data_IF_171762681431
#
_entry.id   IF_171762681431
#
_cell.length_a   1.000
_cell.length_b   1.000
_cell.length_c   1.000
_cell.angle_alpha   90.00
_cell.angle_beta   90.00
_cell.angle_gamma   90.00
#
_symmetry.space_group_name_H-M   'P 1'
#
loop_
_entity.id
_entity.type
_entity.pdbx_description
1 polymer ?
#
# COMPACT_ATOMS: atom_id res chain seq x y z
N UNK A 1 -9.43 5.81 1.57
CA UNK A 1 -9.00 4.61 0.81
C UNK A 1 -9.89 3.48 0.57
N UNK A 2 -9.87 2.58 -0.01
CA UNK A 2 -10.59 1.32 -0.28
C UNK A 2 -9.48 -0.02 -0.26
N UNK A 3 -9.53 -0.21 1.05
CA UNK A 3 -8.25 -2.10 0.89
C UNK A 3 -9.11 -2.80 -0.15
N UNK A 4 -8.26 -3.56 -0.46
CA UNK A 4 -8.52 -4.99 -1.51
C UNK A 4 -7.88 -5.98 -0.95
N UNK A 5 -7.32 -6.24 -0.36
CA UNK A 5 -6.65 -7.32 0.77
C UNK A 5 -7.38 -8.83 0.53
N UNK A 6 -8.38 -8.60 1.00
CA UNK A 6 -9.24 -9.53 1.40
C UNK A 6 -9.98 -10.45 0.57
N UNK A 7 -9.88 -10.46 -0.92
CA UNK A 7 -9.99 -10.74 -2.21
C UNK A 7 -8.98 -11.61 -2.01
N UNK A 8 -7.96 -11.36 -1.75
CA UNK A 8 -7.16 -12.47 -1.30
C UNK A 8 -6.29 -13.34 -0.63
N UNK A 9 -6.59 -12.43 0.93
CA UNK A 9 -6.63 -13.54 2.28
C UNK A 9 -7.64 -14.27 2.59
N UNK A 10 -9.17 -14.18 1.98
CA UNK A 10 -10.54 -14.51 2.14
C UNK A 10 -10.78 -15.95 1.22
N UNK A 11 -10.01 -15.47 -0.17
CA UNK A 11 -10.93 -15.71 -1.89
C UNK A 11 -9.60 -16.43 -2.48
N UNK A 12 -8.53 -15.72 -1.90
CA UNK A 12 -7.07 -16.34 -3.08
C UNK A 12 -7.29 -15.61 -4.14
N UNK A 13 -7.72 -14.42 -4.31
CA UNK A 13 -8.20 -13.96 -5.53
C UNK A 13 -6.83 -12.86 -5.41
N UNK A 14 -6.15 -12.99 -6.60
CA UNK A 14 -4.50 -11.82 -6.94
C UNK A 14 -4.44 -11.92 -8.73
N UNK A 15 -3.99 -10.43 -8.41
CA UNK A 15 -3.39 -10.03 -9.65
C UNK A 15 -1.79 -10.94 -10.02
N UNK A 16 -1.31 -11.93 -9.37
CA UNK A 16 -0.13 -12.66 -9.29
C UNK A 16 -0.24 -14.26 -9.44
N UNK A 17 -1.59 -14.47 -9.94
CA UNK A 17 -2.10 -15.51 -9.61
C UNK A 17 -1.85 -16.60 -11.11
N UNK A 18 -1.26 -17.80 -11.02
CA UNK A 18 -0.89 -18.79 -12.10
C UNK A 18 -2.09 -19.05 -13.38
N UNK A 19 -3.21 -19.18 -12.17
CA UNK A 19 -4.50 -19.21 -13.32
C UNK A 19 -4.85 -17.70 -13.89
N UNK A 20 -5.17 -17.47 -15.12
CA UNK A 20 -5.07 -16.81 -16.05
C UNK A 20 -6.70 -15.80 -15.58
N UNK A 21 -7.50 -17.05 -15.68
CA UNK A 21 -9.15 -16.41 -14.81
C UNK A 21 -9.36 -16.41 -13.89
N UNK A 22 -8.76 -16.51 -13.09
CA UNK A 22 -8.21 -15.55 -11.37
C UNK A 22 -7.59 -14.44 -11.49
N UNK A 23 -6.80 -14.05 -12.21
CA UNK A 23 -6.35 -12.75 -12.76
C UNK A 23 -7.34 -12.04 -13.06
N UNK A 24 -7.51 -12.21 -14.09
CA UNK A 24 -8.60 -11.46 -14.44
C UNK A 24 -10.15 -10.88 -13.35
N UNK A 25 -10.02 -12.02 -12.93
CA UNK A 25 -11.17 -11.66 -11.90
C UNK A 25 -11.06 -10.38 -10.71
N UNK A 26 -9.20 -10.96 -10.43
CA UNK A 26 -8.86 -9.77 -9.41
C UNK A 26 -8.99 -8.13 -10.31
N UNK A 27 -8.35 -8.49 -11.68
CA UNK A 27 -8.39 -6.69 -12.20
C UNK A 27 -9.89 -6.47 -12.58
N UNK A 28 -11.19 -7.21 -12.81
CA UNK A 28 -12.38 -7.10 -12.48
C UNK A 28 -12.26 -6.19 -11.21
N UNK A 29 -12.08 -7.29 -10.18
CA UNK A 29 -12.41 -6.38 -8.67
C UNK A 29 -12.38 -4.59 -8.42
N UNK A 30 -10.97 -4.92 -8.97
CA UNK A 30 -10.01 -3.40 -9.16
C UNK A 30 -10.94 -2.45 -10.15
N UNK A 31 -11.44 -2.98 -10.91
CA UNK A 31 -11.98 -1.96 -12.07
C UNK A 31 -13.67 -1.86 -11.10
N UNK A 32 -14.53 -2.38 -10.44
CA UNK A 32 -15.11 -2.27 -9.89
C UNK A 32 -15.33 -1.35 -8.69
N UNK A 33 -13.86 -1.54 -7.01
CA UNK A 33 -12.95 -0.62 -6.67
C UNK A 33 -13.00 0.97 -7.10
N UNK A 34 -12.44 0.75 -8.69
CA UNK A 34 -12.03 2.05 -9.28
C UNK A 34 -13.42 2.87 -9.47
N UNK A 35 -14.51 2.08 -10.04
CA UNK A 35 -15.76 2.83 -10.14
C UNK A 35 -16.61 3.34 -8.79
N UNK A 36 -15.92 2.83 -7.63
CA UNK A 36 -16.76 3.04 -6.43
C UNK A 36 -15.85 4.03 -5.89
N UNK A 37 -14.85 4.34 -6.09
CA UNK A 37 -13.85 5.15 -5.49
C UNK A 37 -13.87 6.60 -6.45
N UNK A 38 -14.26 6.28 -7.55
CA UNK A 38 -14.14 7.40 -8.78
C UNK A 38 -16.00 8.76 -7.89
N UNK A 39 -16.58 7.83 -7.50
CA UNK A 39 -17.89 8.54 -7.17
C UNK A 39 -17.90 9.10 -5.70
N UNK A 40 -16.73 8.40 -4.85
CA UNK A 40 -16.14 8.97 -3.41
C UNK A 40 -14.81 9.80 -2.93
N UNK A 41 -14.93 10.23 -4.09
CA UNK A 41 -13.44 10.57 -4.41
C UNK A 41 -12.46 10.07 -3.40
N UNK A 42 -12.67 8.26 -3.48
CA UNK A 42 -11.61 7.86 -2.61
C UNK A 42 -10.31 7.18 -3.46
N UNK A 43 -9.41 6.32 -3.06
CA UNK A 43 -8.47 6.05 -3.98
C UNK A 43 -8.14 4.62 -3.56
N UNK A 44 -7.77 3.66 -4.37
CA UNK A 44 -7.80 2.17 -4.32
C UNK A 44 -6.30 1.62 -4.01
N UNK A 45 -6.41 0.90 -2.46
CA UNK A 45 -5.10 0.38 -2.27
C UNK A 45 -4.91 -0.94 -3.14
N UNK A 46 -3.36 -1.37 -3.96
CA UNK A 46 -3.18 -2.16 -4.54
C UNK A 46 -1.77 -2.64 -2.90
N UNK A 47 -2.53 -3.45 -1.87
CA UNK A 47 -1.92 -4.32 -0.93
C UNK A 47 -1.89 -5.95 -1.69
N UNK A 48 -2.76 -6.20 -0.42
CA UNK A 48 -2.96 -8.02 -0.42
C UNK A 48 -2.92 -7.88 -1.84
N UNK A 49 -4.40 -7.59 -2.79
CA UNK A 49 -4.87 -8.71 -3.96
C UNK A 49 -3.47 -8.40 -4.90
N UNK A 50 -2.30 -8.40 -4.70
CA UNK A 50 -1.39 -8.59 -5.61
C UNK A 50 -1.06 -9.81 -5.39
N UNK A 51 -1.02 -10.62 -4.52
CA UNK A 51 -1.11 -12.00 -3.80
C UNK A 51 0.54 -12.03 -3.45
N UNK A 52 0.76 -13.30 -3.60
CA UNK A 52 2.07 -13.73 -3.33
C UNK A 52 2.34 -15.04 -4.55
N UNK A 53 3.35 -15.15 -4.89
CA UNK A 53 4.51 -15.96 -6.34
C UNK A 53 4.33 -17.78 -4.94
N UNK A 54 5.08 -18.22 -5.53
CA UNK A 54 5.88 -20.23 -5.15
C UNK A 54 6.83 -19.07 -4.24
N UNK A 55 7.59 -19.90 -3.43
CA UNK A 55 8.26 -19.66 -2.22
C UNK A 55 9.66 -19.04 -2.54
N UNK A 56 10.04 -18.46 -1.99
CA UNK A 56 11.43 -17.50 -2.46
C UNK A 56 11.39 -16.20 -3.12
N UNK A 57 12.25 -15.88 -3.87
CA UNK A 57 12.25 -14.66 -4.99
C UNK A 57 11.09 -15.03 -6.24
N UNK A 58 10.46 -13.93 -6.81
CA UNK A 58 9.20 -14.37 -7.96
C UNK A 58 10.61 -14.59 -8.68
N UNK A 59 9.83 -15.61 -9.67
CA UNK A 59 10.58 -16.02 -11.11
C UNK A 59 10.14 -14.47 -12.32
N UNK A 60 11.18 -14.18 -12.88
CA UNK A 60 10.58 -13.25 -14.06
C UNK A 60 9.66 -13.66 -14.98
N UNK A 61 8.97 -14.50 -14.86
CA UNK A 61 7.56 -14.55 -15.43
C UNK A 61 6.57 -14.30 -14.47
N UNK A 62 6.76 -14.48 -13.00
CA UNK A 62 5.67 -14.17 -12.26
C UNK A 62 5.56 -13.04 -11.51
N UNK A 63 6.80 -12.47 -12.16
CA UNK A 63 6.68 -10.88 -12.18
C UNK A 63 6.37 -9.86 -13.42
N UNK A 64 6.47 -10.20 -14.10
CA UNK A 64 5.84 -9.61 -15.26
C UNK A 64 4.42 -10.23 -15.15
N UNK A 65 4.08 -11.07 -15.11
CA UNK A 65 2.57 -11.78 -14.95
C UNK A 65 1.39 -10.72 -13.95
N UNK A 66 2.49 -10.46 -12.71
CA UNK A 66 2.10 -9.40 -12.00
C UNK A 66 1.93 -8.04 -12.45
N UNK A 67 3.06 -7.11 -13.23
CA UNK A 67 2.88 -6.25 -13.94
C UNK A 67 2.37 -6.28 -14.90
N UNK A 68 2.22 -6.58 -16.05
CA UNK A 68 0.84 -6.63 -16.74
C UNK A 68 -0.70 -6.80 -16.13
N UNK A 69 -1.13 -7.50 -15.09
CA UNK A 69 -2.69 -7.03 -14.80
C UNK A 69 -2.25 -5.93 -13.93
N UNK A 70 -1.32 -4.90 -13.20
CA UNK A 70 -1.28 -4.16 -12.76
C UNK A 70 -1.49 -2.83 -13.54
N UNK A 71 -0.58 -3.15 -14.76
CA UNK A 71 -0.80 -2.16 -15.73
C UNK A 71 -2.08 -1.96 -16.06
N UNK A 72 -2.97 -3.02 -16.48
CA UNK A 72 -3.81 -3.08 -16.78
C UNK A 72 -5.33 -2.51 -16.04
N UNK A 73 -5.20 -2.64 -14.51
CA UNK A 73 -5.75 -2.00 -13.72
C UNK A 73 -5.17 -0.11 -13.74
N UNK A 74 -4.14 0.24 -13.58
CA UNK A 74 -3.68 1.62 -14.12
C UNK A 74 -4.51 1.98 -15.41
N UNK A 75 -4.67 1.37 -16.19
CA UNK A 75 -5.25 2.02 -17.76
C UNK A 75 -6.58 2.19 -17.36
N UNK A 76 -7.01 1.20 -16.13
CA UNK A 76 -8.82 1.61 -15.75
C UNK A 76 -8.75 2.59 -15.23
N UNK A 77 -7.66 2.98 -14.39
CA UNK A 77 -7.69 3.88 -13.04
C UNK A 77 -7.77 5.39 -13.90
N UNK A 78 -6.85 5.62 -15.26
CA UNK A 78 -6.77 6.38 -15.64
C UNK A 78 -7.97 7.28 -16.66
N UNK A 79 -8.85 5.86 -17.16
CA UNK A 79 -10.03 5.90 -17.73
C UNK A 79 -10.96 6.68 -16.48
N UNK A 80 -10.98 6.26 -15.42
CA UNK A 80 -11.83 6.64 -14.47
C UNK A 80 -11.66 7.62 -13.68
N UNK A 81 -10.78 8.67 -13.70
CA UNK A 81 -9.67 9.85 -12.68
C UNK A 81 -9.58 9.43 -11.23
N UNK A 82 -9.37 7.89 -11.52
CA UNK A 82 -9.20 7.86 -9.77
C UNK A 82 -8.01 7.28 -9.45
N UNK A 83 -7.18 7.22 -8.49
CA UNK A 83 -6.08 6.69 -8.09
C UNK A 83 -5.70 5.79 -7.76
N UNK A 84 -4.74 4.64 -8.06
CA UNK A 84 -3.95 3.69 -7.04
C UNK A 84 -3.00 3.97 -6.13
N UNK A 85 -2.99 3.39 -5.70
CA UNK A 85 -1.75 3.10 -3.98
C UNK A 85 -1.25 1.88 -4.38
N UNK A 86 0.01 2.31 -4.34
CA UNK A 86 0.44 0.41 -4.14
C UNK A 86 1.33 0.70 -3.05
N UNK A 87 1.13 -0.45 -2.03
CA UNK A 87 1.69 -0.34 -0.91
C UNK A 87 2.49 -1.51 -0.86
N UNK A 88 3.99 -1.12 -0.55
CA UNK A 88 5.10 -2.13 0.07
C UNK A 88 4.59 -2.74 0.93
N UNK A 89 4.42 -4.55 1.50
CA UNK A 89 4.33 -4.94 2.09
C UNK A 89 5.18 -5.88 2.49
N UNK A 90 5.99 -6.32 3.72
CA UNK A 90 6.67 -6.82 4.25
C UNK A 90 6.83 -8.52 3.98
N UNK A 91 7.96 -9.09 3.75
CA UNK A 91 8.32 -10.16 3.17
C UNK A 91 7.83 -11.47 3.99
N UNK A 92 7.12 -11.07 4.67
CA UNK A 92 6.47 -12.55 5.96
C UNK A 92 4.84 -12.64 4.90
N UNK A 93 4.72 -11.67 4.09
CA UNK A 93 2.91 -11.45 3.76
C UNK A 93 3.40 -11.74 2.32
N UNK A 94 4.14 -10.99 1.73
CA UNK A 94 4.40 -11.47 0.07
C UNK A 94 5.81 -11.55 0.10
N UNK A 95 6.02 -11.74 -1.26
CA UNK A 95 7.26 -11.26 -1.94
C UNK A 95 7.61 -10.89 -3.24
N UNK A 96 6.72 -9.76 -3.10
CA UNK A 96 6.25 -9.14 -4.50
C UNK A 96 5.83 -7.71 -4.05
N UNK A 97 6.84 -6.40 -4.27
CA UNK A 97 7.74 -5.18 -3.89
C UNK A 97 7.53 -5.19 -2.25
N UNK A 98 8.50 -5.41 -1.50
CA UNK A 98 8.39 -5.31 -0.26
C UNK A 98 8.78 -4.02 0.14
N UNK A 99 9.70 -3.40 -0.68
CA UNK A 99 10.43 -1.99 -0.28
C UNK A 99 9.93 -1.19 -0.90
N UNK A 100 9.90 0.33 -0.48
CA UNK A 100 9.58 1.47 -1.40
C UNK A 100 10.18 1.60 -2.09
N UNK A 101 11.55 1.69 -2.24
CA UNK A 101 12.54 1.14 -3.36
C UNK A 101 12.29 0.36 -4.71
N UNK A 102 11.67 -0.78 -4.47
CA UNK A 102 10.53 -1.11 -5.15
C UNK A 102 9.43 -0.51 -5.85
N UNK A 103 8.50 -0.14 -5.28
CA UNK A 103 7.63 0.61 -5.33
C UNK A 103 7.83 1.37 -6.47
N UNK A 104 9.10 2.41 -5.77
CA UNK A 104 9.60 3.53 -6.57
C UNK A 104 9.89 2.89 -8.15
N UNK A 105 10.58 2.00 -8.20
CA UNK A 105 10.75 1.29 -9.78
C UNK A 105 9.75 1.13 -10.85
N UNK A 106 8.93 0.24 -9.83
CA UNK A 106 7.27 -0.13 -10.37
C UNK A 106 6.94 0.82 -11.25
N UNK A 107 6.39 2.06 -10.20
CA UNK A 107 5.48 2.90 -10.56
C UNK A 107 6.53 3.94 -11.59
N UNK A 108 7.91 4.23 -11.61
CA UNK A 108 8.44 4.86 -12.58
C UNK A 108 8.25 4.36 -14.02
N UNK A 109 8.51 2.70 -13.86
CA UNK A 109 8.39 1.77 -14.98
C UNK A 109 7.34 2.21 -15.46
N UNK A 110 5.78 1.97 -15.05
CA UNK A 110 4.24 2.34 -15.31
C UNK A 110 4.27 3.67 -16.05
N UNK A 111 4.94 4.48 -15.43
CA UNK A 111 5.08 5.92 -15.55
C UNK A 111 3.71 6.53 -15.75
N UNK A 112 2.58 6.20 -14.87
CA UNK A 112 1.12 7.14 -14.75
C UNK A 112 1.13 7.63 -13.08
N UNK A 113 0.53 9.04 -13.27
CA UNK A 113 0.30 10.04 -12.51
C UNK A 113 -1.13 8.96 -11.57
N UNK A 114 -1.82 8.33 -12.18
CA UNK A 114 -2.78 7.43 -11.31
C UNK A 114 -1.89 6.48 -10.20
N UNK A 115 -0.92 5.91 -10.19
CA UNK A 115 -0.16 5.00 -9.61
C UNK A 115 0.88 5.75 -9.08
N UNK A 116 0.59 6.30 -7.49
CA UNK A 116 1.44 6.55 -6.29
C UNK A 116 1.44 4.86 -5.71
N UNK A 117 2.56 5.21 -4.16
CA UNK A 117 2.98 4.63 -3.46
C UNK A 117 2.24 5.01 -2.10
N UNK A 118 2.18 4.20 -1.23
CA UNK A 118 1.69 3.95 0.18
C UNK A 118 2.61 3.41 0.93
N UNK A 119 3.57 3.74 1.41
CA UNK A 119 4.33 3.82 2.71
C UNK A 119 3.06 3.03 4.00
N UNK A 120 3.27 2.13 4.40
CA UNK A 120 3.25 1.74 5.96
C UNK A 120 3.83 1.59 6.77
N UNK A 121 4.03 2.14 7.88
CA UNK A 121 5.38 2.15 9.12
C UNK A 121 5.34 1.36 9.31
N UNK A 122 4.69 0.26 9.95
CA UNK A 122 4.45 -1.39 10.23
C UNK A 122 5.20 -2.12 9.23
N UNK A 123 5.28 -2.37 7.89
CA UNK A 123 5.75 -2.83 6.76
C UNK A 123 7.14 -2.20 6.66
N UNK A 124 7.67 -0.96 6.38
CA UNK A 124 8.54 -0.37 6.52
C UNK A 124 9.93 -0.73 7.48
N UNK A 125 8.78 -0.77 9.09
CA UNK A 125 9.70 -1.30 10.15
C UNK A 125 10.24 -2.75 10.08
N UNK A 126 9.84 -3.73 9.24
CA UNK A 126 10.58 -4.43 8.97
C UNK A 126 11.68 -4.37 7.65
N UNK A 127 11.27 -3.47 6.46
CA UNK A 127 12.10 -4.14 5.48
C UNK A 127 12.97 -2.74 5.35
N UNK A 128 12.93 -1.41 5.58
CA UNK A 128 13.52 -0.23 5.58
C UNK A 128 14.66 -0.29 6.53
N UNK A 129 15.52 0.34 6.00
CA UNK A 129 16.71 0.59 6.76
C UNK A 129 16.73 1.79 7.21
N UNK A 130 15.96 2.47 6.99
CA UNK A 130 15.55 4.16 7.06
C UNK A 130 14.59 4.71 6.67
N UNK A 131 12.99 4.54 7.45
CA UNK A 131 11.75 4.75 6.98
C UNK A 131 12.03 5.87 7.01
N UNK A 132 12.31 6.92 7.38
CA UNK A 132 12.35 8.25 6.86
C UNK A 132 13.25 8.84 5.41
N UNK A 133 14.04 8.13 5.06
CA UNK A 133 15.62 8.10 4.18
C UNK A 133 14.05 7.56 3.16
N UNK A 134 13.18 6.70 3.25
CA UNK A 134 12.74 5.92 1.95
C UNK A 134 11.18 7.00 1.95
N UNK A 135 11.12 7.43 2.43
CA UNK A 135 10.20 8.40 2.17
C UNK A 135 10.64 9.86 1.63
N UNK A 136 11.55 10.54 1.89
CA UNK A 136 12.02 11.55 1.11
C UNK A 136 12.58 11.43 0.11
N UNK A 137 13.25 9.94 -0.11
CA UNK A 137 13.86 9.29 -1.60
C UNK A 137 12.44 9.09 -2.65
N UNK A 138 11.73 8.89 -2.04
CA UNK A 138 9.94 8.70 -3.15
C UNK A 138 9.89 9.38 -3.33
N UNK A 139 9.80 10.82 -2.57
CA UNK A 139 8.83 12.37 -2.64
C UNK A 139 7.59 12.27 -3.62
N UNK A 140 7.51 13.07 -4.55
CA UNK A 140 6.32 13.50 -4.85
C UNK A 140 5.68 12.44 -5.52
N UNK A 141 6.13 10.81 -5.32
CA UNK A 141 5.58 9.54 -5.50
C UNK A 141 4.80 8.79 -4.46
N UNK A 142 4.50 9.41 -3.34
CA UNK A 142 4.10 9.37 -2.07
C UNK A 142 2.43 9.71 -2.03
N UNK A 143 1.86 8.76 -2.11
CA UNK A 143 0.24 9.75 -2.67
C UNK A 143 -0.18 9.47 -1.01
N UNK A 144 0.07 9.11 -0.19
CA UNK A 144 -0.41 8.72 1.29
C UNK A 144 0.65 7.94 2.37
N UNK A 145 0.14 8.04 3.24
CA UNK A 145 1.00 7.52 4.61
C UNK A 145 0.41 6.35 5.58
N UNK A 146 0.24 4.93 5.75
CA UNK A 146 -0.41 3.83 6.81
C UNK A 146 0.36 4.16 7.76
N UNK A 147 0.10 4.98 8.97
CA UNK A 147 0.64 4.65 10.32
C UNK A 147 0.20 3.37 11.38
N UNK A 148 1.40 2.46 11.65
CA UNK A 148 0.92 1.57 12.81
C UNK A 148 2.37 1.71 13.37
N UNK A 149 2.24 1.53 14.64
CA UNK A 149 3.61 0.60 15.79
C UNK A 149 4.20 -0.59 15.40
N UNK A 150 4.96 -0.48 15.57
CA UNK A 150 6.22 -1.79 15.03
C UNK A 150 5.27 -3.22 15.49
N UNK A 151 4.64 -3.50 16.36
CA UNK A 151 3.44 -4.48 16.61
C UNK A 151 2.14 -4.41 16.32
N UNK A 152 2.02 -3.72 14.86
CA UNK A 152 0.91 -3.54 14.21
C UNK A 152 -0.52 -2.86 15.55
N UNK A 153 -0.40 -2.10 16.24
CA UNK A 153 -1.02 -1.83 17.33
C UNK A 153 -1.03 0.01 16.83
N UNK A 154 -1.68 0.77 17.70
CA UNK A 154 -1.87 2.00 17.53
C UNK A 154 -0.53 2.82 17.98
N UNK A 155 -0.06 4.09 17.46
CA UNK A 155 1.06 4.68 17.26
C UNK A 155 1.83 5.16 18.63
N UNK A 156 2.40 4.75 19.05
CA UNK A 156 3.66 4.94 20.75
C UNK A 156 2.62 4.08 21.79
N UNK A 157 2.07 2.91 21.17
CA UNK A 157 2.22 1.48 21.77
C UNK A 157 3.07 0.87 21.38
N UNK A 158 4.49 0.92 20.53
CA UNK A 158 5.44 0.05 20.10
C UNK A 158 6.81 0.79 20.24
N UNK A 159 7.88 1.03 19.11
CA UNK A 159 9.08 1.36 19.71
C UNK A 159 9.05 2.44 18.29
N UNK A 160 8.15 2.29 17.40
CA UNK A 160 8.34 3.18 16.09
C UNK A 160 8.52 5.01 16.62
N UNK A 161 10.07 5.64 16.26
CA UNK A 161 10.19 7.16 16.42
C UNK A 161 9.45 7.71 14.81
N UNK A 162 8.37 8.37 15.24
CA UNK A 162 7.20 8.92 14.84
C UNK A 162 7.82 10.76 14.00
N UNK A 163 8.62 11.06 14.78
CA UNK A 163 8.81 12.61 14.80
C UNK A 163 10.20 12.53 13.49
N UNK A 164 11.27 11.54 13.68
CA UNK A 164 11.58 12.12 11.73
C UNK A 164 10.49 11.71 10.73
N UNK A 165 9.76 10.65 10.57
CA UNK A 165 8.93 10.22 9.45
C UNK A 165 7.86 11.77 9.35
N UNK A 166 7.00 12.25 10.58
CA UNK A 166 6.59 13.53 10.04
C UNK A 166 7.69 14.48 9.33
N UNK A 167 8.94 14.86 9.65
CA UNK A 167 9.50 15.85 8.80
C UNK A 167 10.06 15.16 7.46
N UNK A 168 10.27 13.66 7.48
CA UNK A 168 10.43 13.36 5.95
C UNK A 168 8.91 13.45 4.94
N UNK A 169 7.97 13.51 5.55
CA UNK A 169 6.94 13.41 5.12
C UNK A 169 5.99 15.19 4.17
N UNK A 170 6.89 15.58 5.06
CA UNK A 170 6.53 17.62 5.21
C UNK A 170 7.76 17.89 4.14
N UNK A 171 8.99 16.98 4.25
CA UNK A 171 10.09 17.53 3.17
C UNK A 171 9.84 16.87 1.72
N UNK A 172 9.10 15.54 1.65
CA UNK A 172 8.45 15.06 0.59
C UNK A 172 7.53 15.64 -0.03
N UNK A 173 6.42 16.75 0.50
CA UNK A 173 5.66 17.80 0.09
C UNK A 173 4.47 16.40 -0.61
N UNK A 174 4.19 15.51 -0.53
CA UNK A 174 3.66 14.55 -1.42
C UNK A 174 2.69 14.02 -0.74
N UNK A 175 2.57 13.55 0.65
CA UNK A 175 1.60 13.05 1.29
C UNK A 175 -0.07 13.52 1.58
N UNK A 176 -0.66 13.41 0.72
CA UNK A 176 -2.51 13.55 0.57
C UNK A 176 -3.71 13.69 2.02
N UNK A 177 -2.84 12.37 2.47
CA UNK A 177 -3.34 11.65 3.69
C UNK A 177 -2.36 11.35 4.43
N UNK A 178 -2.78 11.07 5.89
CA UNK A 178 -2.25 10.12 6.35
C UNK A 178 -3.68 9.25 7.45
N UNK A 179 -3.32 7.73 7.54
CA UNK A 179 -4.47 6.70 8.17
C UNK A 179 -3.93 5.88 8.60
N UNK A 180 -4.67 5.92 10.35
CA UNK A 180 -3.98 4.40 11.03
C UNK A 180 -5.13 3.09 10.50
N UNK A 181 -3.63 2.21 10.21
CA UNK A 181 -4.14 0.79 9.86
C UNK A 181 -3.85 0.25 10.64
N UNK A 182 -4.38 -0.29 12.06
CA UNK A 182 -4.04 -0.73 13.05
C UNK A 182 -5.08 -2.37 13.45
N UNK A 183 -4.47 -2.96 14.65
CA UNK A 183 -5.05 -3.83 15.14
C UNK A 183 -5.96 -3.34 16.39
N UNK A 184 -7.07 -3.76 16.01
CA UNK A 184 -8.03 -3.59 17.38
C UNK A 184 -7.74 -3.54 18.65
N UNK A 185 -7.32 -3.30 19.29
CA UNK A 185 -6.12 -3.89 20.50
C UNK A 185 -5.64 -3.00 21.28
N UNK A 186 -5.95 -2.71 23.33
CA UNK A 186 -6.55 -3.93 23.22
C UNK A 186 -8.32 -4.24 23.20
N UNK A 187 -8.77 -2.86 22.52
CA UNK A 187 -10.51 -3.18 22.19
C UNK A 187 -10.40 -2.21 21.23
N UNK A 188 -11.53 -2.11 20.67
CA UNK A 188 -11.50 -0.84 19.39
C UNK A 188 -11.93 0.49 19.97
N UNK A 189 -12.36 0.45 20.90
CA UNK A 189 -12.67 2.05 21.32
C UNK A 189 -10.82 2.66 21.63
N UNK A 190 -10.21 1.67 22.38
CA UNK A 190 -8.94 2.13 23.19
C UNK A 190 -7.92 2.11 21.96
N UNK A 191 -8.00 1.53 20.69
CA UNK A 191 -7.72 1.51 19.89
C UNK A 191 -7.73 2.71 18.73
N UNK A 192 -9.10 3.12 18.87
CA UNK A 192 -9.66 4.52 17.79
C UNK A 192 -8.77 5.52 18.49
N UNK A 193 -9.63 5.69 20.00
CA UNK A 193 -9.08 6.91 20.41
C UNK A 193 -7.41 7.23 20.67
N UNK A 194 -6.75 6.39 20.93
CA UNK A 194 -5.18 6.58 20.53
C UNK A 194 -4.96 7.26 19.10
N UNK A 195 -5.17 6.13 18.41
CA UNK A 195 -4.99 6.40 16.70
C UNK A 195 -5.47 7.86 16.44
N UNK A 196 -6.48 8.60 16.83
CA UNK A 196 -7.31 9.64 16.86
C UNK A 196 -6.41 10.93 17.37
N UNK A 197 -5.96 10.81 18.84
CA UNK A 197 -5.29 11.52 19.25
C UNK A 197 -3.49 11.42 18.89
N UNK A 198 -3.13 10.52 18.02
CA UNK A 198 -1.79 10.68 17.41
C UNK A 198 -2.06 11.36 16.26
N UNK A 199 -3.32 10.76 15.21
CA UNK A 199 -3.24 11.55 14.40
C UNK A 199 -3.79 13.21 13.99
N UNK A 200 -4.37 13.65 15.22
CA UNK A 200 -4.62 15.11 15.59
C UNK A 200 -3.44 15.89 15.40
N UNK A 201 -2.33 15.43 16.50
CA UNK A 201 -0.66 15.98 17.02
C UNK A 201 0.23 15.06 15.88
N UNK A 202 0.07 14.70 15.00
CA UNK A 202 1.11 13.84 13.82
C UNK A 202 1.34 15.15 12.80
N UNK A 203 3.14 15.43 12.68
CA UNK A 203 3.48 16.62 12.36
C UNK A 203 3.21 16.66 10.67
#
# INVERSE_FOLDING_TARGET
>A
TIATGQSFYEEGVSLSHSDPKVREEAVRRIGVFLDFASKLGARVIIGGIRGRTAQGAPTKEEWERFVKALEECVRMAERKGATLLLEPINRYETNLVNTVREAMELVSRIGSERLRILPDTFHMNIEEASMEGSIVEAGDLVGGLHVADSNRLAPGWGHIDFAPIGRALKEAKAAEFVCAEILPKPDDVSALEKASDFLKNFP
#
